data_IF_988407542181
#
_entry.id   IF_988407542181
#
_cell.length_a   1.000
_cell.length_b   1.000
_cell.length_c   1.000
_cell.angle_alpha   90.00
_cell.angle_beta   90.00
_cell.angle_gamma   90.00
#
_symmetry.space_group_name_H-M   'P 1'
#
loop_
_entity.id
_entity.type
_entity.pdbx_description
1 polymer ?
#
# COMPACT_ATOMS: atom_id res chain seq x y z
N UNK A 1 7.96 -10.07 -10.35
CA UNK A 1 6.70 -9.32 -9.70
C UNK A 1 6.80 -9.65 -7.87
N UNK A 2 6.39 -10.75 -7.83
CA UNK A 2 5.76 -10.83 -6.60
C UNK A 2 7.25 -10.75 -5.17
N UNK A 3 8.92 -11.24 -5.65
CA UNK A 3 9.48 -11.36 -5.05
C UNK A 3 10.03 -9.61 -4.93
N UNK A 4 10.10 -9.21 -6.05
CA UNK A 4 10.46 -7.57 -5.65
C UNK A 4 9.23 -7.05 -5.30
N UNK A 5 8.20 -7.01 -4.96
CA UNK A 5 7.47 -6.48 -4.11
C UNK A 5 7.19 -6.88 -2.60
N UNK A 6 7.96 -7.98 -2.42
CA UNK A 6 8.10 -8.81 -0.89
C UNK A 6 9.94 -7.70 -0.53
N UNK A 7 10.27 -7.72 -1.34
CA UNK A 7 11.93 -7.18 -0.96
C UNK A 7 11.56 -5.64 -0.74
N UNK A 8 10.40 -5.34 -1.44
CA UNK A 8 10.46 -3.76 -1.14
C UNK A 8 9.61 -3.46 0.31
N UNK A 9 9.03 -4.20 0.55
CA UNK A 9 8.11 -3.92 1.65
C UNK A 9 9.12 -4.53 3.07
N UNK A 10 9.84 -5.53 2.90
CA UNK A 10 11.15 -5.91 3.70
C UNK A 10 11.49 -4.88 4.11
N UNK A 11 12.44 -3.97 3.07
CA UNK A 11 13.61 -2.68 3.04
C UNK A 11 12.51 -1.51 3.75
N UNK A 12 11.47 -1.20 4.51
CA UNK A 12 11.04 -0.12 5.55
C UNK A 12 10.42 1.10 4.86
N UNK A 13 11.04 1.20 3.06
CA UNK A 13 10.77 2.53 2.91
C UNK A 13 10.44 2.58 1.07
N UNK A 14 9.62 1.43 1.11
CA UNK A 14 9.48 1.32 -0.93
C UNK A 14 9.04 2.50 -1.48
N UNK A 15 9.45 2.82 -2.98
CA UNK A 15 9.70 3.94 -3.29
C UNK A 15 7.84 3.69 -4.00
N UNK A 16 7.24 4.67 -3.69
CA UNK A 16 5.98 4.83 -4.30
C UNK A 16 5.42 4.49 -5.51
N UNK A 17 6.02 4.89 -7.02
CA UNK A 17 6.05 4.59 -7.74
C UNK A 17 5.81 3.11 -8.42
N UNK A 18 6.96 2.47 -7.61
CA UNK A 18 7.30 1.14 -7.98
C UNK A 18 6.56 0.27 -7.60
N UNK A 19 6.34 0.62 -6.16
CA UNK A 19 4.80 -0.33 -5.75
C UNK A 19 3.41 -0.32 -6.31
N UNK A 20 3.60 1.15 -6.99
CA UNK A 20 1.66 0.92 -7.56
C UNK A 20 2.23 0.13 -8.86
N UNK A 21 3.30 0.26 -9.62
CA UNK A 21 3.53 -0.86 -10.80
C UNK A 21 3.18 -1.77 -10.71
N UNK A 22 4.11 -2.42 -9.31
CA UNK A 22 4.30 -3.98 -9.04
C UNK A 22 2.55 -4.94 -8.42
N UNK A 23 2.02 -3.87 -7.86
CA UNK A 23 0.64 -3.89 -7.82
C UNK A 23 -0.59 -3.81 -9.07
N UNK A 24 -0.50 -3.16 -9.52
CA UNK A 24 -1.01 -3.03 -10.90
C UNK A 24 -0.55 -4.34 -11.93
N UNK A 25 0.55 -4.75 -12.27
CA UNK A 25 0.83 -6.09 -12.43
C UNK A 25 0.10 -7.17 -11.99
N UNK A 26 -0.27 -6.88 -11.05
CA UNK A 26 -0.59 -8.03 -9.70
C UNK A 26 -1.82 -8.17 -10.73
N UNK A 27 -2.46 -6.86 -10.07
CA UNK A 27 -3.81 -6.92 -10.29
C UNK A 27 -4.56 -7.31 -11.80
N UNK A 28 -3.58 -6.52 -12.73
CA UNK A 28 -3.19 -7.42 -14.48
C UNK A 28 -3.85 -9.20 -14.95
N UNK A 29 -2.86 -9.48 -13.94
CA UNK A 29 -2.63 -10.96 -13.69
C UNK A 29 -3.97 -11.98 -12.75
N UNK A 30 -4.71 -11.09 -12.13
CA UNK A 30 -5.66 -11.72 -11.63
C UNK A 30 -7.14 -11.30 -12.37
N UNK A 31 -7.12 -10.39 -12.91
CA UNK A 31 -7.92 -9.68 -14.09
C UNK A 31 -8.95 -8.86 -13.21
N UNK A 32 -8.54 -8.09 -11.51
CA UNK A 32 -9.25 -7.21 -10.98
C UNK A 32 -8.38 -6.61 -10.01
N UNK A 33 -8.40 -5.49 -10.12
CA UNK A 33 -8.06 -4.46 -8.87
C UNK A 33 -8.53 -4.94 -7.62
N UNK A 34 -10.33 -4.86 -7.51
CA UNK A 34 -10.82 -5.14 -6.65
C UNK A 34 -10.22 -6.31 -5.46
N UNK A 35 -9.61 -7.38 -6.17
CA UNK A 35 -8.77 -8.55 -5.54
C UNK A 35 -7.86 -8.29 -4.49
N UNK A 36 -7.36 -6.68 -4.46
CA UNK A 36 -6.46 -6.46 -4.05
C UNK A 36 -7.15 -5.63 -2.57
N UNK A 37 -8.02 -5.26 -2.62
CA UNK A 37 -8.91 -4.12 -1.43
C UNK A 37 -8.65 -4.55 -0.23
N UNK A 38 -8.43 -6.09 0.22
CA UNK A 38 -8.67 -6.73 1.52
C UNK A 38 -7.54 -6.33 2.20
N UNK A 39 -6.54 -6.96 1.16
CA UNK A 39 -4.74 -6.71 1.44
C UNK A 39 -4.34 -4.97 1.54
N UNK A 40 -5.25 -4.44 0.73
CA UNK A 40 -4.65 -3.01 0.93
C UNK A 40 -5.44 -2.55 2.22
N UNK A 41 -6.38 -2.59 2.76
CA UNK A 41 -7.13 -2.37 3.79
C UNK A 41 -6.43 -2.62 4.94
N UNK A 42 -5.75 -3.72 5.00
CA UNK A 42 -4.51 -4.60 6.04
C UNK A 42 -3.67 -3.58 6.10
N UNK A 43 -2.98 -2.88 4.95
CA UNK A 43 -2.02 -2.06 5.26
C UNK A 43 -2.46 -0.82 5.70
N UNK A 44 -3.49 -0.07 4.98
CA UNK A 44 -3.84 1.38 5.40
C UNK A 44 -4.34 0.90 7.10
N UNK A 45 -4.38 -0.02 7.68
CA UNK A 45 -4.55 0.14 9.21
C UNK A 45 -3.62 -0.19 9.91
N UNK A 46 -2.39 -0.90 9.25
CA UNK A 46 -0.99 -0.94 9.75
C UNK A 46 -0.72 0.31 9.88
N UNK A 47 -0.52 1.44 8.21
CA UNK A 47 -0.42 2.88 8.55
C UNK A 47 -0.63 3.53 9.53
N UNK A 48 -2.21 3.49 9.83
CA UNK A 48 -2.96 4.30 10.51
C UNK A 48 -2.73 3.97 12.50
N UNK A 49 -2.24 2.22 12.37
CA UNK A 49 -1.47 2.44 13.95
C UNK A 49 -0.31 2.98 13.80
N UNK A 50 0.58 3.02 13.23
CA UNK A 50 2.05 3.84 13.46
C UNK A 50 1.77 5.46 13.04
N UNK A 51 0.87 6.13 12.25
CA UNK A 51 0.42 7.61 11.91
C UNK A 51 -0.13 7.68 12.60
N UNK A 52 0.42 9.40 13.62
CA UNK A 52 -0.85 10.37 14.58
C UNK A 52 -1.74 10.46 12.94
N UNK A 53 -3.28 10.98 13.85
CA UNK A 53 -4.08 11.35 12.73
C UNK A 53 -4.01 12.64 11.96
N UNK A 54 -4.20 13.02 11.25
CA UNK A 54 -3.80 13.57 9.96
C UNK A 54 -4.76 15.10 11.58
N UNK A 55 -3.98 16.01 11.98
CA UNK A 55 -4.50 17.04 13.06
C UNK A 55 -5.18 18.08 12.19
N UNK A 56 -6.62 17.80 12.51
CA UNK A 56 -8.19 18.65 11.65
C UNK A 56 -7.37 19.92 12.44
N UNK A 57 -6.81 20.69 11.57
CA UNK A 57 -6.90 21.92 11.80
C UNK A 57 -8.11 22.49 12.69
N UNK A 58 -8.32 22.92 13.76
CA UNK A 58 -9.19 23.67 14.24
C UNK A 58 -8.68 25.19 13.89
N UNK A 59 -8.74 25.28 12.40
CA UNK A 59 -8.53 26.79 12.09
C UNK A 59 -10.06 27.52 12.61
N UNK A 60 -9.64 28.51 14.20
CA UNK A 60 -10.94 28.99 14.38
C UNK A 60 -10.61 30.23 13.88
#
# INVERSE_FOLDING_TARGET
ELAALDAMALGGAPEVRRLRRSLLIVAGCVGSVSALAEALAGVRRAVELFGAPPERGTEN
#
